data_IF_986271938144
#
_entry.id   IF_986271938144
#
_cell.length_a   1.000
_cell.length_b   1.000
_cell.length_c   1.000
_cell.angle_alpha   90.00
_cell.angle_beta   90.00
_cell.angle_gamma   90.00
#
_symmetry.space_group_name_H-M   'P 1'
#
loop_
_entity.id
_entity.type
_entity.pdbx_description
1 polymer ?
#
# COMPACT_ATOMS: atom_id res chain seq x y z
N UNK A 1 -12.62 -2.83 9.14
CA UNK A 1 -13.25 -1.76 9.91
C UNK A 1 -13.30 -1.32 11.52
N UNK A 2 -12.97 -0.26 11.79
CA UNK A 2 -13.19 0.11 13.47
C UNK A 2 -14.50 1.02 13.34
N UNK A 3 -14.41 1.79 12.12
CA UNK A 3 -16.03 2.98 12.14
C UNK A 3 -16.41 2.13 10.69
N UNK A 4 -17.63 2.35 10.83
CA UNK A 4 -18.83 1.97 9.90
C UNK A 4 -18.34 3.73 8.61
N UNK A 5 -18.47 3.46 7.63
CA UNK A 5 -18.41 4.32 6.51
C UNK A 5 -18.84 5.81 7.00
N UNK A 6 -20.32 5.86 7.40
CA UNK A 6 -21.01 7.15 8.39
C UNK A 6 -20.41 7.22 9.62
N UNK A 7 -19.67 7.40 10.36
CA UNK A 7 -19.19 7.13 12.01
C UNK A 7 -18.54 8.56 12.25
N UNK A 8 -17.15 9.16 10.41
CA UNK A 8 -16.33 9.18 10.96
C UNK A 8 -16.96 10.59 9.96
N UNK A 9 -17.62 11.50 10.61
CA UNK A 9 -18.28 12.60 9.34
C UNK A 9 -17.78 13.51 9.84
N UNK A 10 -17.48 15.22 9.05
CA UNK A 10 -17.64 16.40 9.73
C UNK A 10 -18.48 16.95 10.06
N UNK A 11 -18.45 18.13 10.73
CA UNK A 11 -19.84 18.60 11.85
C UNK A 11 -21.13 18.81 10.48
N UNK A 12 -21.09 19.08 8.82
CA UNK A 12 -22.02 19.04 7.83
C UNK A 12 -22.51 17.99 7.36
N UNK A 13 -22.16 16.90 8.00
CA UNK A 13 -22.60 15.44 7.36
C UNK A 13 -21.48 15.00 6.60
N UNK A 14 -20.40 15.83 5.95
CA UNK A 14 -19.92 15.18 4.68
C UNK A 14 -18.40 14.80 5.45
N UNK A 15 -18.16 13.56 4.19
CA UNK A 15 -16.89 12.57 4.17
C UNK A 15 -15.78 13.67 4.50
N UNK A 16 -14.73 12.94 5.03
CA UNK A 16 -13.46 13.95 5.27
C UNK A 16 -12.05 13.29 4.04
N UNK A 17 -11.55 14.34 3.49
CA UNK A 17 -10.88 14.30 2.44
C UNK A 17 -9.51 14.45 2.91
N UNK A 18 -8.68 14.72 3.79
CA UNK A 18 -8.00 14.99 4.25
C UNK A 18 -7.67 14.06 5.74
N UNK A 19 -6.41 13.14 5.54
CA UNK A 19 -6.29 12.37 6.94
C UNK A 19 -5.95 12.94 7.72
N UNK A 20 -5.23 14.06 7.94
CA UNK A 20 -5.03 14.68 9.17
C UNK A 20 -6.06 15.05 10.17
N UNK A 21 -7.53 15.72 10.03
CA UNK A 21 -9.07 16.05 10.54
C UNK A 21 -9.21 14.67 10.75
N UNK A 22 -9.51 13.61 9.53
CA UNK A 22 -10.09 12.44 9.85
C UNK A 22 -9.57 11.45 11.08
N UNK A 23 -8.03 11.59 11.33
CA UNK A 23 -7.78 10.66 12.38
C UNK A 23 -8.00 11.39 13.56
N UNK A 24 -8.03 12.80 13.68
CA UNK A 24 -8.53 13.08 14.82
C UNK A 24 -9.93 12.81 15.16
N UNK A 25 -10.92 13.29 14.39
CA UNK A 25 -11.67 13.32 14.70
C UNK A 25 -12.15 11.33 14.80
N UNK A 26 -11.58 10.36 14.04
CA UNK A 26 -11.47 8.95 14.41
C UNK A 26 -11.19 8.81 16.00
N UNK A 27 -10.22 9.05 16.20
CA UNK A 27 -9.32 9.09 17.51
C UNK A 27 -10.31 9.41 18.77
N UNK A 28 -11.06 10.84 18.54
CA UNK A 28 -11.96 11.44 19.64
C UNK A 28 -13.14 10.91 19.94
N UNK A 29 -13.44 10.21 18.47
CA UNK A 29 -15.06 9.01 18.93
C UNK A 29 -14.35 7.20 19.32
N UNK A 30 -13.09 7.08 19.32
CA UNK A 30 -12.66 5.52 20.12
C UNK A 30 -12.78 5.76 20.88
N UNK A 31 -13.60 4.51 21.59
CA UNK A 31 -13.68 3.89 23.26
C UNK A 31 -13.97 2.29 23.03
N UNK A 32 -14.56 1.91 24.27
CA UNK A 32 -14.21 0.63 24.61
C UNK A 32 -15.01 0.12 23.24
N UNK A 33 -16.33 0.60 23.60
CA UNK A 33 -17.62 -0.42 22.70
C UNK A 33 -16.62 -0.42 21.45
N UNK A 34 -15.98 0.28 20.36
CA UNK A 34 -15.54 -0.09 19.07
C UNK A 34 -14.16 -0.68 19.14
N UNK A 35 -13.58 -1.11 20.45
CA UNK A 35 -12.53 -2.27 20.45
C UNK A 35 -12.84 -3.18 20.89
N UNK A 36 -14.43 -3.29 21.78
CA UNK A 36 -14.92 -4.73 21.93
C UNK A 36 -14.75 -5.99 21.57
N UNK A 37 -14.23 -7.18 21.96
CA UNK A 37 -14.16 -8.47 21.68
C UNK A 37 -15.89 -9.05 21.32
N UNK A 38 -16.51 -9.69 20.65
CA UNK A 38 -17.81 -10.43 20.49
C UNK A 38 -17.32 -11.74 20.81
N UNK A 39 -17.18 -12.45 21.91
CA UNK A 39 -17.15 -13.90 21.93
C UNK A 39 -18.08 -15.12 21.49
N UNK A 40 -18.30 -14.85 20.32
CA UNK A 40 -19.08 -15.87 19.56
C UNK A 40 -19.71 -17.31 19.99
N UNK A 41 -18.23 -17.63 20.37
CA UNK A 41 -18.62 -19.50 21.23
C UNK A 41 -19.35 -19.87 21.94
N UNK A 42 -19.54 -18.91 22.65
CA UNK A 42 -20.74 -18.69 23.45
C UNK A 42 -22.12 -19.20 23.50
N UNK A 43 -22.53 -18.68 22.02
CA UNK A 43 -23.60 -18.85 21.21
C UNK A 43 -23.47 -20.00 20.45
N UNK A 44 -22.49 -20.92 19.78
CA UNK A 44 -22.39 -22.08 19.19
C UNK A 44 -23.39 -22.96 19.24
N UNK A 45 -24.28 -23.50 20.26
CA UNK A 45 -25.08 -23.95 20.67
C UNK A 45 -26.59 -23.72 20.10
N UNK A 46 -26.58 -22.30 19.85
CA UNK A 46 -27.15 -21.33 19.47
C UNK A 46 -27.67 -22.01 17.20
N UNK A 47 -26.33 -22.79 16.80
CA UNK A 47 -26.34 -22.75 15.47
C UNK A 47 -26.85 -24.00 14.98
N UNK A 48 -27.52 -24.16 13.94
CA UNK A 48 -28.67 -24.80 13.28
C UNK A 48 -27.56 -26.40 12.97
N UNK A 49 -28.32 -27.29 14.11
CA UNK A 49 -27.52 -28.63 13.81
C UNK A 49 -27.75 -28.80 12.77
N UNK A 50 -27.06 -29.33 11.76
CA UNK A 50 -27.12 -29.85 10.74
C UNK A 50 -26.02 -30.89 10.26
N UNK A 51 -26.09 -32.11 9.45
CA UNK A 51 -25.44 -33.50 9.23
C UNK A 51 -24.40 -32.12 7.94
N UNK A 52 -23.40 -32.14 8.24
CA UNK A 52 -22.18 -30.88 7.43
C UNK A 52 -21.84 -32.18 6.01
N UNK A 53 -21.39 -31.60 4.97
CA UNK A 53 -21.47 -32.11 3.72
C UNK A 53 -20.04 -31.74 3.40
N UNK A 54 -19.35 -32.78 2.93
CA UNK A 54 -17.78 -32.54 2.92
C UNK A 54 -17.48 -31.26 1.83
N UNK A 55 -16.84 -30.38 2.53
CA UNK A 55 -16.66 -29.33 1.26
C UNK A 55 -15.73 -29.24 0.58
N UNK A 56 -16.00 -29.01 -0.95
CA UNK A 56 -15.01 -28.72 -2.04
C UNK A 56 -13.43 -28.91 -1.67
N UNK A 57 -12.50 -29.25 -2.25
CA UNK A 57 -11.19 -28.63 -2.03
C UNK A 57 -10.82 -27.83 -2.76
N UNK A 58 -10.00 -27.36 -2.76
CA UNK A 58 -8.88 -26.28 -3.17
C UNK A 58 -8.91 -26.48 -4.73
N UNK A 59 -8.58 -27.96 -4.94
CA UNK A 59 -7.94 -28.73 -6.30
C UNK A 59 -9.34 -29.02 -6.92
N UNK A 60 -10.41 -28.93 -6.13
CA UNK A 60 -11.95 -29.08 -7.07
C UNK A 60 -12.24 -27.84 -7.81
N UNK A 61 -12.03 -26.52 -6.98
CA UNK A 61 -12.77 -25.26 -7.10
C UNK A 61 -11.93 -24.95 -8.32
N UNK A 62 -10.23 -26.00 -8.69
CA UNK A 62 -9.64 -25.58 -9.63
C UNK A 62 -8.10 -24.33 -9.25
N UNK A 63 -8.01 -24.41 -8.13
CA UNK A 63 -6.67 -24.38 -7.83
C UNK A 63 -5.63 -24.95 -7.73
N UNK A 64 -4.51 -24.64 -8.19
CA UNK A 64 -3.46 -25.55 -7.96
C UNK A 64 -2.13 -25.04 -6.98
N UNK A 65 -1.85 -26.20 -6.13
CA UNK A 65 -0.52 -25.90 -5.29
C UNK A 65 0.36 -24.89 -5.65
N UNK A 66 0.48 -23.65 -4.78
CA UNK A 66 1.43 -22.73 -5.40
C UNK A 66 2.80 -22.81 -4.12
N UNK A 67 3.55 -23.41 -5.05
CA UNK A 67 4.98 -23.84 -4.19
C UNK A 67 5.29 -22.33 -3.14
N UNK A 68 5.16 -22.07 -1.68
CA UNK A 68 6.23 -21.50 -1.05
C UNK A 68 6.16 -20.06 -1.21
N UNK A 69 4.92 -19.66 0.45
CA UNK A 69 5.21 -18.30 0.54
C UNK A 69 5.39 -18.80 2.13
N UNK A 70 6.65 -17.85 2.20
CA UNK A 70 6.07 -17.18 4.24
C UNK A 70 5.42 -17.08 4.49
N UNK A 71 3.98 -17.21 5.49
CA UNK A 71 3.33 -16.78 5.95
C UNK A 71 3.51 -16.02 7.27
N UNK A 72 3.61 -15.02 7.03
CA UNK A 72 3.59 -13.73 8.62
C UNK A 72 2.87 -14.56 9.49
N UNK A 73 3.66 -14.49 10.39
CA UNK A 73 2.78 -14.99 11.98
C UNK A 73 1.47 -14.27 12.02
N UNK A 74 0.72 -15.01 12.54
CA UNK A 74 -0.41 -14.28 12.40
C UNK A 74 -0.83 -14.10 14.47
N UNK A 75 0.31 -14.75 14.88
CA UNK A 75 0.35 -14.77 16.39
C UNK A 75 0.88 -13.29 16.85
N UNK A 76 -0.98 -12.32 17.20
CA UNK A 76 -0.44 -11.25 18.03
C UNK A 76 0.54 -10.68 19.04
N UNK A 77 0.55 -12.21 19.80
CA UNK A 77 1.24 -12.03 21.39
C UNK A 77 3.20 -11.89 21.16
N UNK A 78 3.38 -12.49 19.89
CA UNK A 78 4.63 -12.48 18.89
C UNK A 78 4.71 -10.76 18.42
N UNK A 79 4.21 -9.41 18.57
CA UNK A 79 3.38 -8.67 17.97
C UNK A 79 4.55 -7.54 18.34
N UNK A 80 6.07 -7.01 18.29
CA UNK A 80 6.68 -5.88 18.75
C UNK A 80 6.39 -4.57 17.73
N UNK A 81 5.78 -3.94 18.34
CA UNK A 81 5.66 -1.95 17.81
C UNK A 81 5.89 -1.03 18.05
N UNK A 82 7.07 -1.52 19.84
CA UNK A 82 7.39 -0.04 20.37
C UNK A 82 8.41 0.93 19.51
N UNK A 83 8.89 0.52 18.76
CA UNK A 83 9.99 1.15 17.62
C UNK A 83 9.35 1.13 16.66
N UNK A 84 8.59 0.81 16.50
CA UNK A 84 7.98 0.59 14.51
C UNK A 84 8.23 2.39 14.09
N UNK A 85 7.93 3.98 15.06
CA UNK A 85 7.68 4.59 14.29
C UNK A 85 9.47 4.83 13.54
N UNK A 86 10.36 4.28 14.47
CA UNK A 86 11.86 4.52 14.59
C UNK A 86 12.01 3.42 12.73
N UNK A 87 11.58 2.52 12.95
CA UNK A 87 11.84 0.93 11.63
C UNK A 87 11.17 1.46 10.95
N UNK A 88 9.87 1.57 10.47
CA UNK A 88 9.09 1.26 9.71
C UNK A 88 9.12 1.87 8.29
N UNK A 89 10.07 2.47 8.22
CA UNK A 89 10.69 3.21 6.59
C UNK A 89 11.91 2.65 6.51
N UNK A 90 12.57 1.38 7.29
CA UNK A 90 13.89 0.82 6.38
C UNK A 90 13.04 -0.53 6.10
N UNK A 91 13.43 -1.06 4.74
CA UNK A 91 13.14 -2.23 4.10
C UNK A 91 14.01 -3.14 4.69
N UNK A 92 15.29 -2.88 4.83
CA UNK A 92 16.29 -4.08 5.14
C UNK A 92 16.43 -4.62 6.49
N UNK A 93 15.21 -4.25 7.10
CA UNK A 93 14.65 -5.21 8.47
C UNK A 93 13.51 -5.21 8.54
N UNK A 94 13.41 -6.28 9.83
CA UNK A 94 11.87 -6.06 10.14
C UNK A 94 11.21 -5.31 11.00
N UNK A 95 11.30 -4.20 10.19
CA UNK A 95 10.45 -2.89 11.20
C UNK A 95 8.78 -2.84 11.25
N UNK A 96 8.55 -3.73 10.68
CA UNK A 96 6.95 -3.59 10.30
C UNK A 96 6.40 -5.04 10.37
N UNK A 97 5.10 -4.81 10.77
CA UNK A 97 3.79 -6.16 11.35
C UNK A 97 4.16 -7.09 10.16
N UNK A 98 3.88 -6.93 9.13
CA UNK A 98 2.99 -7.83 7.72
C UNK A 98 2.40 -8.19 7.96
N UNK A 99 1.26 -7.73 8.82
CA UNK A 99 -0.19 -8.27 9.14
C UNK A 99 -1.42 -8.17 8.19
N UNK A 100 -0.60 -6.98 6.63
CA UNK A 100 -1.60 -7.00 5.79
C UNK A 100 -2.21 -7.68 4.84
N UNK A 101 -1.56 -9.02 4.81
CA UNK A 101 -2.16 -10.18 4.18
C UNK A 101 -3.62 -10.89 5.34
N UNK A 102 -3.41 -10.96 6.45
CA UNK A 102 -3.91 -10.71 7.78
C UNK A 102 -5.22 -9.92 7.78
N UNK A 103 -5.30 -8.63 7.70
CA UNK A 103 -6.07 -8.19 7.86
C UNK A 103 -7.04 -8.17 5.94
N UNK A 104 -6.32 -8.14 5.19
CA UNK A 104 -7.15 -8.17 4.19
C UNK A 104 -8.13 -9.55 4.28
N UNK A 105 -7.64 -10.38 4.19
CA UNK A 105 -8.37 -11.87 4.74
C UNK A 105 -9.16 -12.00 6.24
N UNK A 106 -8.82 -11.17 7.00
CA UNK A 106 -9.80 -10.78 7.82
C UNK A 106 -9.22 -12.51 9.34
N UNK A 107 -8.22 -12.99 9.41
CA UNK A 107 -8.12 -14.31 9.87
C UNK A 107 -7.13 -13.47 11.16
N UNK A 108 -6.94 -11.98 11.35
CA UNK A 108 -6.91 -11.29 12.89
C UNK A 108 -8.12 -10.80 12.22
N UNK A 109 -8.47 -9.93 14.20
CA UNK A 109 -9.33 -9.28 14.40
C UNK A 109 -8.90 -8.01 14.26
N UNK A 110 -9.37 -6.82 13.41
CA UNK A 110 -8.54 -5.45 13.47
C UNK A 110 -8.83 -4.51 14.71
N UNK A 111 -9.88 -5.11 15.73
CA UNK A 111 -9.93 -4.53 16.57
C UNK A 111 -9.06 -4.76 17.86
N UNK A 112 -8.48 -6.01 17.78
CA UNK A 112 -6.99 -6.79 18.66
C UNK A 112 -5.72 -6.07 18.17
N UNK A 113 -5.53 -5.43 17.22
CA UNK A 113 -4.80 -5.06 16.81
C UNK A 113 -4.86 -3.51 17.19
N UNK A 114 -5.91 -2.78 16.63
CA UNK A 114 -6.08 -1.57 17.22
C UNK A 114 -5.79 -1.17 18.58
N UNK A 115 -6.41 -2.40 19.98
CA UNK A 115 -6.08 -2.16 21.46
C UNK A 115 -4.79 -2.13 21.56
N UNK A 116 -4.24 -3.10 20.72
CA UNK A 116 -2.25 -3.50 20.72
C UNK A 116 -1.59 -1.86 20.74
N UNK A 117 -2.32 -1.36 19.18
CA UNK A 117 -1.67 -0.25 19.23
C UNK A 117 -2.26 1.16 19.46
N UNK A 118 -3.24 1.15 20.33
CA UNK A 118 -3.92 2.47 21.11
C UNK A 118 -2.20 2.50 22.40
N UNK A 119 -2.16 1.28 22.87
CA UNK A 119 -1.33 1.19 24.03
C UNK A 119 0.02 1.30 24.19
N UNK A 120 0.54 0.55 22.82
CA UNK A 120 1.46 0.90 22.53
C UNK A 120 2.41 1.68 21.58
N UNK A 121 1.75 2.10 20.45
CA UNK A 121 2.60 2.99 19.13
C UNK A 121 1.67 3.46 18.62
N UNK A 122 1.56 5.05 19.06
CA UNK A 122 0.43 5.83 17.94
C UNK A 122 0.50 5.69 16.19
N UNK A 123 2.15 5.72 15.81
CA UNK A 123 2.01 6.00 14.58
C UNK A 123 1.87 4.48 13.70
N UNK A 124 1.54 3.17 14.47
CA UNK A 124 1.40 1.93 14.54
C UNK A 124 -0.26 2.25 13.69
N UNK A 125 -1.05 2.70 14.96
CA UNK A 125 -2.55 3.34 14.99
C UNK A 125 -3.06 4.32 13.80
N UNK A 126 -1.94 4.89 13.34
CA UNK A 126 -2.08 5.59 12.69
C UNK A 126 -2.33 4.80 11.38
N UNK A 127 -1.19 4.13 11.01
CA UNK A 127 -1.70 2.90 9.64
C UNK A 127 -3.01 2.18 9.46
N UNK A 128 -3.74 1.91 10.76
CA UNK A 128 -5.13 1.31 10.98
C UNK A 128 -5.92 2.33 10.21
N UNK A 129 -5.97 3.65 10.73
CA UNK A 129 -6.49 4.69 10.62
C UNK A 129 -6.29 5.21 9.12
N UNK A 130 -5.70 4.89 8.48
CA UNK A 130 -5.14 5.26 7.26
C UNK A 130 -6.42 4.11 6.33
N UNK A 131 -5.90 2.98 6.53
CA UNK A 131 -6.94 2.14 5.93
C UNK A 131 -8.27 2.47 6.24
N UNK A 132 -8.99 2.72 7.54
CA UNK A 132 -10.22 2.75 7.52
C UNK A 132 -10.43 4.22 6.51
N UNK A 133 -9.52 4.76 6.58
CA UNK A 133 -9.49 6.16 5.70
C UNK A 133 -9.80 6.26 4.42
N UNK A 134 -9.04 5.34 3.95
CA UNK A 134 -9.11 5.00 2.02
C UNK A 134 -10.43 4.31 1.88
N UNK A 135 -10.68 3.64 2.93
CA UNK A 135 -12.47 2.82 2.38
C UNK A 135 -13.37 3.84 2.82
N UNK A 136 -13.17 4.28 3.47
CA UNK A 136 -14.06 5.45 3.28
C UNK A 136 -14.24 6.26 2.11
N UNK A 137 -12.88 6.72 1.76
CA UNK A 137 -13.01 7.73 0.43
C UNK A 137 -13.37 6.72 -0.49
N UNK A 138 -13.52 5.44 -0.86
CA UNK A 138 -13.64 4.98 -1.84
C UNK A 138 -15.52 4.08 -2.04
N UNK A 139 -15.94 4.44 -0.49
CA UNK A 139 -17.13 4.12 -0.76
C UNK A 139 -17.99 5.49 -0.78
N UNK A 140 -17.67 6.67 -0.50
CA UNK A 140 -18.21 7.96 -0.46
C UNK A 140 -17.50 8.42 -1.90
N UNK A 141 -16.91 8.28 -2.90
CA UNK A 141 -16.49 9.01 -4.00
C UNK A 141 -15.96 7.13 -4.58
N UNK A 142 -16.83 6.57 -5.35
CA UNK A 142 -16.74 5.32 -5.64
C UNK A 142 -16.10 5.33 -7.48
N UNK A 143 -16.12 6.79 -8.08
CA UNK A 143 -15.57 7.08 -8.96
C UNK A 143 -13.78 7.33 -9.28
N UNK A 144 -13.53 7.53 -7.74
CA UNK A 144 -11.89 7.65 -7.45
C UNK A 144 -11.40 5.96 -8.12
N UNK A 145 -12.17 4.59 -7.72
CA UNK A 145 -11.61 3.87 -8.28
C UNK A 145 -11.05 3.67 -9.76
N UNK A 146 -11.86 4.47 -10.62
CA UNK A 146 -11.54 4.33 -12.22
C UNK A 146 -10.92 5.31 -12.38
N UNK A 147 -11.25 6.69 -12.04
CA UNK A 147 -10.83 8.43 -12.18
C UNK A 147 -9.75 8.83 -11.32
N UNK A 148 -8.95 9.96 -11.18
CA UNK A 148 -8.29 10.71 -10.51
C UNK A 148 -9.24 11.19 -9.65
N UNK A 149 -9.09 11.51 -8.12
CA UNK A 149 -10.00 11.48 -7.42
C UNK A 149 -10.35 13.32 -7.35
N UNK A 150 -9.02 14.27 -7.74
CA UNK A 150 -9.38 15.53 -8.32
C UNK A 150 -9.25 15.69 -9.80
N UNK A 151 -9.83 15.36 -10.47
CA UNK A 151 -10.46 15.45 -11.64
C UNK A 151 -9.80 15.97 -13.07
N UNK A 152 -9.32 17.20 -12.46
CA UNK A 152 -8.38 17.88 -13.26
C UNK A 152 -6.85 17.12 -13.70
N UNK A 153 -6.41 15.85 -12.92
CA UNK A 153 -5.71 15.48 -13.03
C UNK A 153 -5.49 14.06 -14.12
N UNK A 154 -7.03 14.08 -14.55
CA UNK A 154 -7.38 13.22 -15.63
C UNK A 154 -6.65 13.68 -17.27
N UNK A 155 -6.21 14.79 -17.19
CA UNK A 155 -5.98 15.97 -17.97
C UNK A 155 -4.56 15.93 -18.24
N UNK A 156 -3.90 14.93 -17.39
CA UNK A 156 -2.32 14.55 -17.76
C UNK A 156 -1.85 13.65 -18.92
N UNK A 157 -1.43 14.37 -20.03
CA UNK A 157 -0.87 13.48 -21.07
C UNK A 157 0.29 12.84 -20.65
N UNK A 158 0.05 11.61 -20.69
CA UNK A 158 0.35 10.06 -20.19
C UNK A 158 1.56 9.82 -20.99
N UNK A 159 2.83 9.41 -21.17
CA UNK A 159 3.50 8.78 -21.95
C UNK A 159 3.14 7.37 -22.49
N UNK A 160 2.84 6.82 -21.44
CA UNK A 160 2.65 5.34 -21.30
C UNK A 160 3.48 4.26 -22.76
N UNK A 161 4.42 4.37 -22.46
CA UNK A 161 5.82 3.83 -22.85
C UNK A 161 5.55 2.29 -22.62
N UNK A 162 4.97 1.41 -23.56
CA UNK A 162 5.19 -0.10 -22.86
C UNK A 162 6.17 -1.22 -22.32
N UNK A 163 7.53 -0.19 -23.49
CA UNK A 163 8.95 -1.03 -22.77
C UNK A 163 9.42 -0.71 -21.92
N UNK A 164 8.86 0.73 -21.39
CA UNK A 164 9.79 1.29 -19.98
C UNK A 164 8.90 0.41 -18.77
N UNK A 165 7.50 0.65 -19.16
CA UNK A 165 6.52 -0.24 -18.04
C UNK A 165 6.95 -1.62 -18.05
N UNK A 166 7.39 -2.53 -18.94
CA UNK A 166 8.03 -3.80 -19.08
C UNK A 166 9.12 -3.72 -18.16
N UNK A 167 9.73 -2.78 -18.75
CA UNK A 167 11.22 -2.58 -17.69
C UNK A 167 11.00 -2.36 -16.34
N UNK A 168 9.62 -1.06 -16.22
CA UNK A 168 9.70 -1.30 -14.38
C UNK A 168 9.02 -2.15 -13.66
N UNK A 169 7.86 -3.33 -14.09
CA UNK A 169 7.61 -4.79 -13.76
C UNK A 169 8.65 -5.60 -13.76
N UNK A 170 9.71 -5.93 -14.95
CA UNK A 170 10.74 -6.57 -14.03
C UNK A 170 11.83 -6.24 -13.65
N UNK A 171 11.64 -5.57 -12.77
CA UNK A 171 12.94 -4.56 -12.15
C UNK A 171 14.25 -4.75 -12.58
N UNK A 172 14.24 -3.65 -13.80
CA UNK A 172 15.38 -3.93 -14.93
C UNK A 172 15.74 -2.30 -15.55
N UNK A 173 15.38 -1.59 -14.48
CA UNK A 173 14.98 0.23 -14.86
C UNK A 173 16.32 1.13 -14.79
N UNK A 174 17.31 0.31 -14.14
CA UNK A 174 18.64 0.62 -13.67
C UNK A 174 18.65 1.53 -12.47
N UNK A 175 17.65 1.64 -11.37
CA UNK A 175 16.97 2.39 -10.45
C UNK A 175 17.17 1.38 -9.27
N UNK A 176 18.59 1.01 -8.52
CA UNK A 176 18.68 -0.17 -8.20
C UNK A 176 17.54 -0.23 -6.96
N UNK A 177 16.61 1.27 -6.22
CA UNK A 177 15.80 0.69 -5.14
C UNK A 177 14.52 0.23 -5.40
N UNK A 178 14.31 0.97 -6.82
CA UNK A 178 13.32 0.56 -7.65
C UNK A 178 13.21 -1.35 -8.07
N UNK A 179 13.92 -1.34 -8.86
CA UNK A 179 13.98 -2.76 -9.52
C UNK A 179 14.37 -3.68 -8.43
N UNK A 180 15.08 -3.55 -6.73
CA UNK A 180 14.55 -4.53 -6.11
C UNK A 180 13.16 -4.49 -5.55
N UNK A 181 12.29 -3.13 -5.13
CA UNK A 181 11.17 -3.37 -5.07
C UNK A 181 10.80 -4.43 -6.13
N UNK A 182 10.60 -3.78 -7.16
CA UNK A 182 9.76 -4.75 -8.23
C UNK A 182 9.92 -6.56 -8.38
N UNK A 183 11.44 -6.68 -7.89
CA UNK A 183 11.64 -8.08 -7.71
C UNK A 183 10.84 -8.77 -6.47
N UNK A 184 11.36 -7.69 -5.25
CA UNK A 184 10.37 -8.23 -4.30
C UNK A 184 9.02 -8.90 -4.38
N UNK A 185 8.46 -7.76 -5.12
CA UNK A 185 7.05 -8.13 -5.42
C UNK A 185 6.82 -9.51 -6.35
N UNK A 186 7.58 -9.38 -7.26
CA UNK A 186 7.26 -10.65 -8.18
C UNK A 186 7.54 -11.73 -7.75
N UNK A 187 8.65 -11.84 -6.47
CA UNK A 187 9.23 -13.11 -6.41
C UNK A 187 8.03 -13.76 -4.65
N UNK A 188 7.65 -12.27 -4.24
CA UNK A 188 6.80 -12.89 -3.22
C UNK A 188 5.53 -12.54 -2.45
N UNK A 189 5.30 -11.50 -3.97
CA UNK A 189 3.68 -11.03 -3.78
C UNK A 189 3.91 -9.48 -2.42
N UNK A 190 4.84 -9.27 -1.76
CA UNK A 190 4.68 -8.77 -1.05
C UNK A 190 5.61 -7.54 -1.47
N UNK A 191 6.00 -6.18 -0.74
CA UNK A 191 6.57 -4.83 -0.91
C UNK A 191 6.33 -4.42 -0.06
N UNK A 192 7.60 -4.02 0.66
CA UNK A 192 7.65 -2.88 1.98
C UNK A 192 6.79 -1.27 1.20
N UNK A 193 6.30 -0.73 2.48
CA UNK A 193 5.37 0.05 2.11
C UNK A 193 6.44 1.45 1.46
N UNK A 194 7.16 1.67 2.64
CA UNK A 194 8.26 2.70 1.91
C UNK A 194 8.93 2.58 0.24
N UNK A 195 9.21 1.01 -0.28
CA UNK A 195 9.24 0.87 -1.45
C UNK A 195 7.90 0.86 -2.39
N UNK A 196 6.72 0.72 -1.88
CA UNK A 196 5.62 0.94 -2.96
C UNK A 196 5.47 2.24 -3.29
N UNK A 197 5.79 3.31 -2.54
CA UNK A 197 6.06 4.50 -2.38
C UNK A 197 7.01 5.10 -3.58
N UNK A 198 8.10 4.38 -3.52
CA UNK A 198 9.11 4.94 -4.25
C UNK A 198 8.97 4.32 -5.73
N UNK A 199 8.87 2.81 -6.18
CA UNK A 199 7.77 2.76 -7.22
C UNK A 199 6.91 3.13 -8.08
N UNK A 200 6.30 3.33 -7.57
CA UNK A 200 4.82 4.36 -7.61
C UNK A 200 5.06 5.30 -7.63
N UNK A 201 5.80 6.08 -7.52
CA UNK A 201 6.57 7.57 -7.74
C UNK A 201 7.27 7.72 -8.69
N UNK A 202 7.99 6.10 -8.73
CA UNK A 202 9.25 6.23 -10.22
C UNK A 202 8.40 6.06 -11.37
N UNK A 203 7.32 5.49 -11.35
CA UNK A 203 6.15 4.66 -12.81
C UNK A 203 5.23 6.36 -13.05
N UNK A 204 4.92 6.66 -12.26
CA UNK A 204 4.11 8.14 -12.21
C UNK A 204 4.71 9.76 -12.52
N UNK A 205 5.93 9.64 -12.05
CA UNK A 205 6.53 10.37 -12.31
C UNK A 205 7.90 10.85 -12.92
N UNK A 206 8.82 9.44 -13.32
CA UNK A 206 9.77 9.04 -14.24
C UNK A 206 9.54 8.58 -15.39
N UNK A 207 8.82 7.63 -15.75
CA UNK A 207 8.41 7.16 -16.90
C UNK A 207 7.04 8.01 -17.67
N UNK A 208 6.44 8.61 -16.26
CA UNK A 208 5.88 9.33 -16.95
C UNK A 208 4.19 8.36 -17.44
N UNK A 209 4.15 7.14 -16.69
CA UNK A 209 3.49 6.26 -17.00
C UNK A 209 1.95 6.28 -16.37
N UNK A 210 0.56 6.38 -16.81
CA UNK A 210 -0.49 6.29 -16.30
C UNK A 210 -0.47 5.47 -14.83
N UNK A 211 -1.10 5.93 -14.04
CA UNK A 211 -1.14 5.46 -12.52
C UNK A 211 -2.21 3.82 -12.30
N UNK A 212 -3.00 3.80 -13.35
CA UNK A 212 -3.53 2.84 -13.33
C UNK A 212 -3.14 1.83 -14.05
N UNK A 213 -2.15 1.82 -14.53
CA UNK A 213 -1.41 0.54 -15.04
C UNK A 213 -0.58 -0.01 -13.77
N UNK A 214 0.07 1.08 -12.98
CA UNK A 214 0.81 0.39 -12.03
C UNK A 214 -0.05 -0.50 -10.69
N UNK A 215 -1.21 0.12 -10.89
CA UNK A 215 -2.39 0.21 -9.94
C UNK A 215 -3.17 -1.11 -10.28
N UNK A 216 -3.12 -1.93 -11.49
CA UNK A 216 -3.75 -3.16 -12.01
C UNK A 216 -2.36 -3.99 -11.60
N UNK A 217 -0.83 -3.51 -12.03
CA UNK A 217 0.07 -4.65 -11.40
C UNK A 217 0.25 -5.12 -10.47
N UNK A 218 0.14 -3.86 -9.35
CA UNK A 218 -0.22 -4.52 -7.86
C UNK A 218 -1.37 -5.14 -7.25
N UNK A 219 -1.97 -4.51 -7.91
CA UNK A 219 -3.26 -5.55 -7.89
C UNK A 219 -3.21 -7.54 -8.23
N UNK A 220 -2.81 -7.65 -9.28
CA UNK A 220 -2.17 -8.70 -9.68
C UNK A 220 -1.76 -9.63 -8.95
N UNK A 221 -0.46 -8.85 -8.44
CA UNK A 221 0.95 -9.32 -7.99
C UNK A 221 0.97 -9.17 -6.33
N UNK A 222 -0.09 -8.03 -5.71
CA UNK A 222 0.22 -8.30 -4.27
C UNK A 222 -0.81 -9.35 -3.95
N UNK A 223 -0.15 -10.42 -2.88
CA UNK A 223 -0.80 -11.07 -1.75
C UNK A 223 -2.02 -10.07 -0.59
N UNK A 224 -1.77 -9.26 -0.27
CA UNK A 224 -2.34 -8.04 0.86
C UNK A 224 -3.43 -7.31 -0.03
N UNK A 225 -3.12 -7.61 -1.53
CA UNK A 225 -4.10 -6.61 -2.14
C UNK A 225 -5.44 -5.85 -1.75
N UNK A 226 -5.79 -4.91 -1.53
CA UNK A 226 -6.90 -4.17 -0.69
C UNK A 226 -7.25 -3.09 -2.07
N UNK A 227 -8.26 -2.79 -2.52
CA UNK A 227 -8.85 -1.82 -3.21
C UNK A 227 -8.36 -0.65 -2.75
N UNK A 228 -9.15 -0.08 -1.79
CA UNK A 228 -9.25 0.82 -1.39
C UNK A 228 -7.99 1.88 -0.86
N UNK A 229 -6.73 0.83 -0.39
CA UNK A 229 -5.35 1.16 0.04
C UNK A 229 -4.75 1.51 -1.35
N UNK A 230 -4.66 0.23 -2.44
CA UNK A 230 -4.18 0.10 -3.77
C UNK A 230 -4.42 1.36 -3.90
N UNK A 231 -5.85 1.91 -4.60
CA UNK A 231 -6.01 2.97 -4.94
C UNK A 231 -5.47 4.39 -4.91
N UNK A 232 -6.07 4.52 -3.34
CA UNK A 232 -5.25 5.24 -2.47
C UNK A 232 -4.03 5.89 -2.34
N UNK A 233 -3.64 5.19 -1.95
CA UNK A 233 -1.80 4.46 -2.16
C UNK A 233 -1.23 5.19 -3.85
N UNK A 234 -1.79 4.43 -5.09
CA UNK A 234 -0.93 4.81 -6.25
C UNK A 234 -1.77 6.16 -6.30
N UNK A 235 -2.93 7.17 -6.74
CA UNK A 235 -3.18 8.51 -6.65
C UNK A 235 -2.46 9.11 -5.91
N UNK A 236 -1.91 8.62 -4.40
CA UNK A 236 -1.41 9.61 -3.79
C UNK A 236 0.30 9.87 -4.45
N UNK A 237 0.97 9.21 -4.82
CA UNK A 237 2.29 8.89 -5.41
C UNK A 237 1.97 9.56 -6.71
N UNK A 238 0.85 9.73 -7.69
CA UNK A 238 0.75 10.47 -9.00
C UNK A 238 -0.10 11.39 -8.24
N UNK A 239 -0.13 12.15 -7.30
CA UNK A 239 -0.81 13.39 -6.89
C UNK A 239 -2.09 13.79 -6.89
N UNK A 240 -3.10 12.37 -7.76
CA UNK A 240 -4.39 13.06 -8.05
C UNK A 240 -5.17 12.38 -7.04
N UNK A 241 -4.64 12.00 -5.77
CA UNK A 241 -5.87 11.61 -4.87
C UNK A 241 -6.23 12.84 -3.89
N UNK A 242 -7.27 12.24 -2.62
CA UNK A 242 -7.44 13.04 -1.94
C UNK A 242 -6.46 14.44 -1.17
N UNK A 243 -5.89 13.07 -0.65
CA UNK A 243 -4.48 14.19 0.13
C UNK A 243 -2.99 13.42 -0.31
N UNK A 244 -3.32 13.70 -1.42
CA UNK A 244 -1.85 13.39 -2.06
C UNK A 244 -1.04 14.10 -2.04
N UNK A 245 0.57 13.27 -2.11
CA UNK A 245 1.32 14.35 -2.18
C UNK A 245 1.77 15.63 -3.58
N UNK A 246 2.31 16.63 -2.94
CA UNK A 246 2.10 17.47 -4.51
C UNK A 246 2.91 17.71 -5.37
N UNK A 247 2.10 18.18 -6.53
CA UNK A 247 2.67 17.18 -8.23
C UNK A 247 4.27 17.43 -8.09
N UNK A 248 4.79 18.52 -7.15
CA UNK A 248 6.40 18.92 -7.73
C UNK A 248 7.07 18.25 -6.66
N UNK A 249 6.77 17.45 -5.72
CA UNK A 249 7.53 16.66 -5.07
C UNK A 249 8.01 15.01 -5.74
N UNK A 250 8.66 15.53 -6.45
CA UNK A 250 9.08 14.12 -7.45
C UNK A 250 10.72 13.22 -6.61
N UNK A 251 10.29 11.90 -5.96
CA UNK A 251 11.29 11.58 -5.48
C UNK A 251 12.64 11.25 -6.09
N UNK A 252 13.81 11.43 -5.73
CA UNK A 252 15.39 11.00 -6.58
C UNK A 252 15.37 9.56 -5.69
N UNK A 253 15.30 8.68 -6.47
CA UNK A 253 15.84 7.31 -6.08
C UNK A 253 16.94 7.18 -5.59
N UNK A 254 17.98 7.82 -5.55
CA UNK A 254 19.26 7.75 -5.06
C UNK A 254 19.43 8.24 -3.67
N UNK A 255 18.55 9.84 -3.69
CA UNK A 255 18.69 10.11 -2.09
C UNK A 255 17.51 9.42 -1.74
N UNK A 256 16.74 8.39 -2.39
CA UNK A 256 15.52 7.35 -1.30
C UNK A 256 16.11 6.55 -0.93
N UNK A 257 17.35 6.03 -1.55
CA UNK A 257 18.57 5.16 -1.29
C UNK A 257 19.16 5.38 0.20
N UNK A 258 19.79 6.46 -0.34
CA UNK A 258 21.05 6.87 1.18
C UNK A 258 19.93 7.19 2.30
N UNK A 259 18.87 7.72 2.28
CA UNK A 259 17.91 7.59 3.30
C UNK A 259 17.27 6.27 3.85
N UNK A 260 16.79 5.24 3.48
CA UNK A 260 15.96 4.57 4.03
C UNK A 260 16.80 2.86 3.56
N UNK A 261 17.96 2.77 2.46
CA UNK A 261 18.74 1.50 2.59
C UNK A 261 20.08 2.12 2.11
N UNK A 262 20.94 3.05 3.67
CA UNK A 262 22.06 3.64 3.32
C UNK A 262 23.26 2.61 3.00
N UNK A 263 23.38 1.80 3.77
CA UNK A 263 24.01 0.38 3.37
C UNK A 263 23.65 -0.90 2.46
N UNK A 264 22.69 -0.32 1.82
CA UNK A 264 22.03 -1.15 0.69
C UNK A 264 21.68 -2.72 0.51
N UNK A 265 21.53 -2.89 1.69
CA UNK A 265 21.23 -3.95 2.31
C UNK A 265 20.37 -5.06 1.61
N UNK A 266 18.90 -3.88 1.31
CA UNK A 266 17.96 -4.21 0.98
C UNK A 266 18.09 -4.47 -0.60
N UNK A 267 18.84 -3.66 -1.33
CA UNK A 267 18.99 -3.49 -2.56
C UNK A 267 20.08 -4.95 -3.11
N UNK A 268 20.80 -5.12 -2.44
CA UNK A 268 21.67 -6.42 -2.47
C UNK A 268 20.78 -7.50 -2.05
N UNK A 269 19.94 -8.03 -1.48
CA UNK A 269 18.84 -8.84 -1.46
C UNK A 269 18.27 -9.20 -2.57
N UNK A 270 18.01 -8.26 -3.39
CA UNK A 270 17.17 -8.63 -4.38
C UNK A 270 17.24 -8.46 -5.99
N UNK A 271 18.70 -7.70 -5.90
CA UNK A 271 19.41 -7.30 -7.10
C UNK A 271 21.02 -7.69 -6.95
N UNK A 272 20.66 -9.40 -7.35
CA UNK A 272 21.99 -10.31 -7.50
C UNK A 272 23.43 -9.93 -8.12
N UNK A 273 22.88 -8.88 -9.22
CA UNK A 273 24.00 -8.54 -9.55
C UNK A 273 24.25 -6.68 -9.47
N UNK A 274 23.56 -6.07 -8.82
CA UNK A 274 24.26 -4.79 -8.48
C UNK A 274 25.96 -4.46 -7.69
N UNK A 275 26.57 -3.43 -8.60
CA UNK A 275 27.75 -3.26 -8.19
C UNK A 275 28.27 -4.00 -9.68
N UNK A 276 27.94 -4.66 -10.14
CA UNK A 276 28.47 -5.35 -11.41
C UNK A 276 28.36 -4.95 -12.69
N UNK A 277 29.32 -5.10 -13.63
CA UNK A 277 29.05 -4.64 -14.88
C UNK A 277 27.15 -5.12 -15.77
N UNK A 278 26.77 -6.02 -15.19
CA UNK A 278 26.08 -6.37 -15.91
C UNK A 278 24.51 -6.07 -15.55
N UNK A 279 24.87 -5.17 -14.20
CA UNK A 279 23.75 -4.47 -13.60
C UNK A 279 23.17 -3.11 -15.47
N UNK A 280 21.83 -2.90 -15.38
CA UNK A 280 21.30 -2.17 -16.42
C UNK A 280 21.71 -0.43 -15.83
N UNK A 281 22.09 -0.33 -17.17
CA UNK A 281 21.84 1.74 -16.78
C UNK A 281 20.82 2.17 -17.05
N UNK A 282 20.49 3.24 -16.19
CA UNK A 282 19.32 4.10 -15.92
C UNK A 282 18.67 4.49 -17.28
N UNK A 283 17.42 3.42 -17.75
CA UNK A 283 16.18 3.89 -18.70
C UNK A 283 16.10 4.75 -19.01
N UNK A 284 16.24 6.50 -17.92
CA UNK A 284 16.08 7.59 -17.78
C UNK A 284 16.82 8.30 -16.90
N UNK A 285 17.09 9.60 -17.55
CA UNK A 285 17.42 10.02 -16.86
C UNK A 285 16.94 11.05 -15.54
N UNK A 286 17.22 10.99 -14.25
CA UNK A 286 16.57 11.78 -13.52
C UNK A 286 16.40 13.50 -13.40
N UNK A 287 17.12 14.11 -14.02
CA UNK A 287 16.80 15.47 -14.23
C UNK A 287 15.76 15.22 -15.04
N UNK A 288 16.11 14.83 -16.35
CA UNK A 288 14.97 15.29 -17.34
C UNK A 288 13.67 14.89 -17.37
N UNK A 289 13.78 13.66 -16.61
CA UNK A 289 12.43 13.11 -16.02
C UNK A 289 11.81 14.16 -15.03
N UNK A 290 12.76 14.56 -14.21
CA UNK A 290 12.00 15.45 -13.17
C UNK A 290 11.70 16.69 -13.89
N UNK A 291 12.14 17.49 -15.21
CA UNK A 291 11.96 18.70 -15.63
C UNK A 291 10.71 18.46 -16.73
N UNK A 292 10.64 17.29 -17.25
CA UNK A 292 9.20 16.71 -17.99
C UNK A 292 7.74 16.94 -17.52
N UNK A 293 7.98 16.04 -16.08
CA UNK A 293 6.80 16.00 -15.43
C UNK A 293 6.71 17.04 -14.54
N UNK A 294 7.40 18.15 -14.14
CA UNK A 294 6.94 19.10 -13.78
C UNK A 294 6.26 20.41 -14.72
N UNK A 295 6.86 20.40 -16.41
CA UNK A 295 6.30 20.59 -17.28
C UNK A 295 5.07 20.36 -17.58
N UNK A 296 4.62 18.48 -17.68
CA UNK A 296 4.00 18.31 -18.20
C UNK A 296 2.50 18.56 -17.15
N UNK A 297 2.61 18.21 -15.57
CA UNK A 297 1.93 18.84 -14.69
C UNK A 297 1.10 20.08 -14.75
N UNK A 298 2.22 20.98 -14.83
CA UNK A 298 1.52 22.57 -15.28
C UNK A 298 0.85 22.64 -16.07
N UNK A 299 1.19 22.03 -17.64
CA UNK A 299 0.07 22.32 -18.34
C UNK A 299 -0.92 21.77 -18.43
N UNK A 300 -0.71 20.63 -17.68
CA UNK A 300 -2.77 19.45 -17.29
C UNK A 300 -3.49 20.88 -16.40
N UNK A 301 -2.58 21.00 -15.53
CA UNK A 301 -3.46 21.80 -14.16
C UNK A 301 -3.69 23.41 -14.34
N UNK A 302 -3.21 23.80 -15.29
CA UNK A 302 -3.31 25.63 -15.67
C UNK A 302 -2.96 26.45 -14.75
#
# INVERSE_FOLDING_TARGET
VIFEKNEVLKNDGLPYTVFTPYSRKWKEKLNEFYLKSYPNEKYFTNLLQYKSEALPTLKDMGFSENQTQEFFDRDLSKLSIERYKETRDIPSIRGTSRLSLHLRFGTISIRDLARIAVKHNESYLNELIWRDFYQMIVFHFPKSVKQSFKAQYDNIRWENDEEMFRAWCEGKTGYPIVDAGMRELNETGFMHNRVRMITASFLTKHLLIDWRWGEAYFAEKLLDFELASNVGGWQWAASSGCDAAPYFRVFNPELQTEKFDQEKKYIKRWVAEFGTSAYPKPIIDHKFARERVLARFKEALG
#
